data_IF_647792095495
#
_entry.id   IF_647792095495
#
_cell.length_a   1.000
_cell.length_b   1.000
_cell.length_c   1.000
_cell.angle_alpha   90.00
_cell.angle_beta   90.00
_cell.angle_gamma   90.00
#
_symmetry.space_group_name_H-M   'P 1'
#
loop_
_entity.id
_entity.type
_entity.pdbx_description
1 polymer ?
#
# COMPACT_ATOMS: atom_id res chain seq x y z
N UNK A 1 -1.04 -18.38 2.55
CA UNK A 1 -0.79 -17.59 1.69
C UNK A 1 -1.38 -18.84 0.79
N UNK A 2 -1.88 -18.72 -0.37
CA UNK A 2 -3.00 -19.63 -1.46
C UNK A 2 -1.90 -20.86 -2.28
N UNK A 3 -0.72 -20.01 -2.62
CA UNK A 3 0.17 -21.30 -3.11
C UNK A 3 1.41 -20.89 -2.82
N UNK A 4 2.77 -22.15 -2.80
CA UNK A 4 3.60 -22.03 -2.38
C UNK A 4 4.18 -20.31 -2.59
N UNK A 5 5.18 -20.58 -1.81
CA UNK A 5 6.63 -19.46 -2.07
C UNK A 5 7.23 -19.62 -2.57
N UNK A 6 7.87 -19.09 -3.99
CA UNK A 6 8.92 -19.04 -4.60
C UNK A 6 10.22 -19.45 -3.84
N UNK A 7 11.20 -20.04 -4.46
CA UNK A 7 12.72 -20.46 -3.06
C UNK A 7 13.24 -18.94 -3.15
N UNK A 8 14.05 -19.11 -2.05
CA UNK A 8 14.41 -18.02 -1.71
C UNK A 8 15.91 -17.78 -1.99
N UNK A 9 16.25 -18.55 -2.95
CA UNK A 9 17.09 -18.50 -3.85
C UNK A 9 17.00 -18.45 -4.94
N UNK A 10 17.50 -17.60 -6.21
CA UNK A 10 17.45 -17.82 -7.90
C UNK A 10 17.26 -19.23 -8.15
N UNK A 11 16.48 -20.03 -8.57
CA UNK A 11 16.28 -21.02 -9.57
C UNK A 11 16.76 -21.48 -10.60
N UNK A 12 17.21 -22.74 -11.05
CA UNK A 12 17.96 -22.70 -12.26
C UNK A 12 16.95 -23.70 -13.09
N UNK A 13 16.19 -23.86 -12.25
CA UNK A 13 15.18 -24.98 -12.96
C UNK A 13 13.74 -24.63 -13.27
N UNK A 14 13.02 -24.82 -14.22
CA UNK A 14 11.84 -24.72 -14.57
C UNK A 14 11.17 -25.77 -13.17
N UNK A 15 9.25 -25.22 -12.67
CA UNK A 15 8.94 -26.28 -11.81
C UNK A 15 8.78 -27.42 -11.93
N UNK A 16 8.93 -27.76 -13.50
CA UNK A 16 8.63 -29.45 -13.28
C UNK A 16 10.09 -29.81 -14.16
N UNK A 17 11.15 -29.68 -13.34
CA UNK A 17 12.98 -29.68 -12.79
C UNK A 17 13.38 -29.50 -14.63
N UNK A 18 13.11 -29.16 -15.66
CA UNK A 18 13.87 -28.68 -17.12
C UNK A 18 14.91 -27.70 -16.22
N UNK A 19 16.07 -27.41 -16.81
CA UNK A 19 16.56 -26.46 -17.06
C UNK A 19 16.45 -25.12 -17.79
N UNK A 20 16.43 -23.94 -16.49
CA UNK A 20 16.00 -22.67 -17.60
C UNK A 20 16.90 -22.33 -18.71
N UNK A 21 16.93 -21.68 -19.99
CA UNK A 21 18.08 -20.83 -20.34
C UNK A 21 19.06 -20.07 -19.18
N UNK A 22 20.42 -20.43 -19.65
CA UNK A 22 21.24 -19.63 -18.82
C UNK A 22 21.27 -18.07 -18.72
N UNK A 23 20.64 -17.22 -20.09
CA UNK A 23 20.62 -15.99 -19.89
C UNK A 23 19.59 -16.03 -19.06
N UNK A 24 17.99 -16.74 -19.12
CA UNK A 24 17.39 -16.34 -18.06
C UNK A 24 17.42 -16.81 -16.60
N UNK A 25 18.75 -17.61 -16.57
CA UNK A 25 19.33 -18.11 -15.23
C UNK A 25 20.01 -16.60 -14.62
N UNK A 26 20.56 -15.78 -15.78
CA UNK A 26 21.38 -14.66 -14.87
C UNK A 26 20.53 -13.86 -14.88
N UNK A 27 19.14 -13.37 -15.74
CA UNK A 27 18.08 -12.31 -15.71
C UNK A 27 17.74 -12.60 -14.15
N UNK A 28 17.16 -13.82 -13.87
CA UNK A 28 16.83 -13.75 -12.41
C UNK A 28 17.66 -14.18 -11.30
N UNK A 29 19.08 -14.92 -11.43
CA UNK A 29 19.84 -14.25 -9.95
C UNK A 29 20.35 -12.54 -9.83
N UNK A 30 20.34 -11.97 -11.02
CA UNK A 30 20.47 -10.59 -10.97
C UNK A 30 18.51 -9.44 -9.57
N UNK A 31 17.76 -10.33 -10.41
CA UNK A 31 16.53 -9.81 -9.81
C UNK A 31 16.61 -10.31 -8.61
N UNK A 32 17.15 -11.67 -8.11
CA UNK A 32 17.05 -11.39 -6.53
C UNK A 32 17.83 -11.19 -5.84
N UNK A 33 19.17 -10.77 -6.63
CA UNK A 33 20.35 -10.39 -5.49
C UNK A 33 19.45 -8.92 -5.15
N UNK A 34 18.82 -8.04 -6.48
CA UNK A 34 18.73 -6.45 -6.20
C UNK A 34 17.43 -6.47 -4.92
N UNK A 35 16.83 -7.63 -5.46
CA UNK A 35 15.56 -7.61 -4.10
C UNK A 35 16.28 -7.86 -2.57
N UNK A 36 17.08 -8.93 -2.86
CA UNK A 36 17.67 -9.34 -0.72
C UNK A 36 18.43 -8.00 -0.95
N UNK A 37 19.50 -7.26 -1.86
CA UNK A 37 19.88 -5.96 -1.53
C UNK A 37 19.39 -5.47 -0.42
N UNK A 38 18.11 -4.73 -0.71
CA UNK A 38 17.40 -4.09 -0.35
C UNK A 38 17.10 -4.31 1.36
N UNK A 39 16.47 -5.62 1.51
CA UNK A 39 16.62 -5.85 2.74
C UNK A 39 17.39 -6.05 3.83
N UNK A 40 18.93 -6.27 3.55
CA UNK A 40 19.72 -6.22 4.53
C UNK A 40 19.90 -5.42 5.31
N UNK A 41 19.90 -6.08 6.71
CA UNK A 41 20.66 -7.30 6.99
C UNK A 41 19.78 -8.67 7.34
N UNK A 42 18.02 -7.75 6.86
CA UNK A 42 17.22 -8.68 6.88
C UNK A 42 16.76 -9.57 5.92
N UNK A 43 16.15 -11.20 5.88
CA UNK A 43 15.88 -11.52 5.17
C UNK A 43 14.71 -11.15 3.83
N UNK A 44 14.59 -12.15 3.40
CA UNK A 44 12.99 -11.66 2.22
C UNK A 44 11.90 -12.13 3.13
N UNK A 45 10.88 -11.19 2.58
CA UNK A 45 10.20 -11.10 3.01
C UNK A 45 8.87 -11.67 2.53
N UNK A 46 8.01 -12.53 2.87
CA UNK A 46 6.58 -13.00 2.33
C UNK A 46 6.44 -12.81 0.86
N UNK A 47 6.19 -11.12 0.81
CA UNK A 47 5.79 -10.06 -0.40
C UNK A 47 7.16 -10.35 -1.33
N UNK A 48 8.15 -10.21 -0.90
CA UNK A 48 9.29 -10.86 -1.98
C UNK A 48 9.27 -11.96 -2.25
N UNK A 49 8.90 -13.32 -1.78
CA UNK A 49 8.82 -14.38 -2.21
C UNK A 49 7.72 -14.60 -2.56
N UNK A 50 6.63 -14.34 -2.87
CA UNK A 50 4.88 -14.11 -3.92
C UNK A 50 5.38 -13.79 -5.28
N UNK A 51 6.34 -12.44 -5.06
CA UNK A 51 6.85 -11.95 -6.12
C UNK A 51 7.62 -12.41 -7.32
N UNK A 52 8.25 -13.16 -6.97
CA UNK A 52 9.77 -13.98 -7.01
C UNK A 52 9.31 -15.45 -8.02
N UNK A 53 7.93 -15.57 -7.98
CA UNK A 53 8.02 -16.33 -9.36
C UNK A 53 7.73 -15.90 -10.27
N UNK A 54 7.62 -14.71 -10.48
CA UNK A 54 7.84 -13.64 -11.55
C UNK A 54 8.56 -13.30 -11.40
N UNK A 55 10.03 -13.03 -11.64
CA UNK A 55 11.47 -12.10 -11.20
C UNK A 55 11.05 -10.65 -12.60
N UNK A 56 10.81 -10.65 -13.27
CA UNK A 56 10.20 -9.34 -14.52
C UNK A 56 9.58 -8.64 -13.64
N UNK A 57 7.96 -9.45 -13.31
CA UNK A 57 7.20 -8.45 -12.22
C UNK A 57 7.93 -8.27 -11.20
N UNK A 58 8.80 -8.97 -10.20
CA UNK A 58 9.24 -8.35 -8.88
C UNK A 58 9.75 -7.32 -9.26
N UNK A 59 10.80 -7.11 -10.46
CA UNK A 59 11.30 -6.01 -10.43
C UNK A 59 10.98 -5.34 -10.79
N UNK A 60 9.89 -4.75 -11.81
CA UNK A 60 9.24 -3.75 -12.33
C UNK A 60 8.47 -3.01 -10.72
N UNK A 61 7.37 -3.96 -10.47
CA UNK A 61 6.84 -3.72 -9.60
C UNK A 61 7.65 -2.91 -8.02
N UNK A 62 8.69 -3.51 -7.55
CA UNK A 62 9.75 -3.11 -6.65
C UNK A 62 10.47 -1.33 -7.28
N UNK A 63 10.58 -1.03 -8.68
CA UNK A 63 10.82 -0.22 -9.48
C UNK A 63 9.70 1.10 -8.81
N UNK A 64 8.31 0.70 -8.91
CA UNK A 64 7.55 1.61 -8.97
C UNK A 64 7.37 2.17 -7.64
N UNK A 65 6.70 1.18 -6.75
CA UNK A 65 7.06 1.33 -5.27
C UNK A 65 7.88 1.84 -4.67
N UNK A 66 9.48 1.56 -5.11
CA UNK A 66 10.69 2.73 -4.57
C UNK A 66 10.78 3.74 -5.18
N UNK A 67 9.91 4.37 -6.02
CA UNK A 67 10.22 5.66 -6.61
C UNK A 67 9.15 6.08 -5.50
N UNK A 68 7.99 5.53 -5.60
CA UNK A 68 6.82 6.28 -4.74
C UNK A 68 7.30 6.56 -3.10
N UNK A 69 7.65 5.06 -2.80
CA UNK A 69 8.23 5.37 -1.45
C UNK A 69 9.29 6.68 -1.08
N UNK A 70 10.21 6.63 -2.18
CA UNK A 70 11.56 7.50 -1.68
C UNK A 70 12.14 8.55 -2.94
N UNK A 71 11.35 8.68 -3.71
CA UNK A 71 11.73 9.78 -5.39
C UNK A 71 10.44 10.63 -5.34
N UNK A 72 9.41 10.22 -4.53
CA UNK A 72 8.15 11.34 -4.94
C UNK A 72 8.37 12.26 -3.84
N UNK A 73 7.78 13.37 -4.19
CA UNK A 73 8.15 14.76 -3.18
C UNK A 73 6.60 14.66 -2.30
N UNK A 74 5.29 14.10 -2.60
CA UNK A 74 4.41 14.48 -1.71
C UNK A 74 4.88 13.72 -0.43
N UNK A 75 4.19 14.94 0.67
CA UNK A 75 4.22 14.41 2.36
C UNK A 75 4.43 13.03 2.54
N UNK A 76 5.35 12.47 3.81
CA UNK A 76 4.81 11.49 3.94
C UNK A 76 3.73 10.98 5.05
N UNK A 77 3.71 11.46 5.61
CA UNK A 77 1.92 11.50 6.45
C UNK A 77 0.89 10.89 5.62
N UNK A 78 0.82 12.10 4.46
CA UNK A 78 -0.56 11.84 3.37
C UNK A 78 -0.36 10.62 2.49
N UNK A 79 1.13 10.29 2.19
CA UNK A 79 1.58 9.26 1.61
C UNK A 79 0.68 8.09 2.95
N UNK A 80 1.72 7.72 3.73
CA UNK A 80 1.35 6.61 4.49
C UNK A 80 0.00 6.85 5.35
N UNK A 81 -0.70 7.42 5.38
CA UNK A 81 -2.35 8.00 5.61
C UNK A 81 -3.72 7.72 4.59
N UNK A 82 -2.74 7.46 3.33
CA UNK A 82 -3.69 7.32 1.87
C UNK A 82 -3.25 5.54 1.61
N UNK A 83 -2.47 5.15 2.10
CA UNK A 83 -1.95 3.46 2.08
C UNK A 83 -2.76 2.56 3.25
N UNK A 84 -2.55 3.33 4.66
CA UNK A 84 -3.52 2.52 5.19
C UNK A 84 -5.23 2.77 5.32
N UNK A 85 -5.75 3.52 4.52
CA UNK A 85 -6.88 3.87 4.42
C UNK A 85 -7.01 2.91 2.84
N UNK A 86 -6.32 3.19 1.96
CA UNK A 86 -6.81 1.39 0.91
C UNK A 86 -6.61 0.12 1.84
N UNK A 87 -5.38 0.10 2.76
CA UNK A 87 -5.42 -1.17 3.20
C UNK A 87 -6.72 -1.91 4.22
N UNK A 88 -7.16 -0.40 4.66
CA UNK A 88 -8.96 -0.54 5.27
C UNK A 88 -9.70 -0.67 4.58
N UNK A 89 -9.48 -0.30 3.51
CA UNK A 89 -11.14 0.04 2.32
C UNK A 89 -10.83 -1.91 1.88
N UNK A 90 -9.74 -2.68 1.48
CA UNK A 90 -9.64 -3.59 0.85
C UNK A 90 -9.75 -4.46 2.05
N UNK A 91 -9.38 -4.61 3.28
CA UNK A 91 -8.97 -5.65 3.66
C UNK A 91 -7.89 -6.32 4.50
N UNK A 92 -7.02 -5.65 3.72
CA UNK A 92 -5.70 -5.96 3.64
C UNK A 92 -4.14 -5.65 4.64
N UNK A 93 -4.55 -6.63 5.97
CA UNK A 93 -4.42 -6.67 7.06
C UNK A 93 -2.53 -6.95 6.92
N UNK A 94 -2.31 -7.37 5.80
CA UNK A 94 -0.26 -7.05 5.66
C UNK A 94 0.04 -6.36 5.12
N UNK A 95 -1.25 -5.32 4.29
CA UNK A 95 -0.36 -3.98 4.16
C UNK A 95 -0.42 -2.62 5.47
N UNK A 96 -1.64 -3.13 5.95
CA UNK A 96 -1.84 -2.05 7.17
C UNK A 96 -0.69 -2.49 8.09
N UNK A 97 -0.14 -3.71 8.30
CA UNK A 97 0.54 -3.90 9.30
C UNK A 97 1.97 -3.54 9.01
N UNK A 98 2.41 -3.54 7.68
CA UNK A 98 3.68 -3.04 7.08
C UNK A 98 3.68 -1.62 7.63
N UNK A 99 2.42 -0.51 6.87
CA UNK A 99 2.05 0.88 6.86
C UNK A 99 1.77 1.95 7.94
N UNK A 100 0.99 1.18 8.73
CA UNK A 100 0.79 1.88 10.18
C UNK A 100 1.61 2.65 11.20
N UNK A 101 2.82 1.14 11.22
CA UNK A 101 4.12 2.00 11.29
C UNK A 101 4.87 3.31 11.19
N UNK A 102 4.66 3.48 9.68
CA UNK A 102 5.12 4.22 8.45
C UNK A 102 4.78 5.57 8.72
N UNK A 103 3.31 5.53 8.93
CA UNK A 103 2.22 6.61 9.19
C UNK A 103 3.01 7.37 11.09
N UNK A 104 2.74 6.66 11.37
CA UNK A 104 2.71 7.00 12.78
C UNK A 104 4.19 7.68 12.87
N UNK A 105 5.13 7.03 11.92
CA UNK A 105 6.98 8.14 11.82
C UNK A 105 6.89 8.95 11.23
N UNK A 106 5.84 9.09 10.13
CA UNK A 106 5.98 10.21 9.77
C UNK A 106 4.74 11.52 10.01
N UNK A 107 4.33 11.14 11.33
CA UNK A 107 3.91 12.54 11.93
C UNK A 107 2.16 12.01 12.08
N UNK A 108 1.95 11.44 11.30
CA UNK A 108 0.05 10.51 11.53
C UNK A 108 -0.36 10.22 13.10
N UNK A 109 -0.64 10.63 14.16
CA UNK A 109 -0.77 10.25 14.84
C UNK A 109 -1.85 8.96 15.51
N UNK A 110 -1.36 8.37 16.74
CA UNK A 110 -2.45 7.06 16.08
C UNK A 110 -3.93 7.12 16.78
N UNK A 111 -4.05 8.42 17.15
CA UNK A 111 -5.90 8.76 17.36
C UNK A 111 -5.90 9.03 15.92
N UNK A 112 -5.07 9.87 15.18
CA UNK A 112 -5.46 9.91 13.63
C UNK A 112 -6.07 8.49 13.17
N UNK A 113 -5.42 7.55 13.36
CA UNK A 113 -5.30 6.17 12.73
C UNK A 113 -6.12 5.20 13.30
N UNK A 114 -6.15 5.46 14.54
CA UNK A 114 -7.86 4.68 15.30
C UNK A 114 -8.90 5.58 14.62
N UNK A 115 -9.32 6.81 14.15
CA UNK A 115 -10.06 7.48 13.88
C UNK A 115 -10.82 6.52 12.38
N UNK A 116 -9.22 6.73 11.62
CA UNK A 116 -9.50 6.41 10.05
C UNK A 116 -9.68 4.79 9.90
N UNK A 117 -9.07 4.11 10.98
CA UNK A 117 -9.44 2.69 10.77
C UNK A 117 -11.11 2.34 11.37
N UNK A 118 -11.71 3.42 12.19
CA UNK A 118 -12.85 3.17 12.46
C UNK A 118 -14.08 4.12 11.55
N UNK A 119 -13.51 4.96 10.70
CA UNK A 119 -14.23 5.78 9.75
C UNK A 119 -14.84 4.53 9.25
N UNK A 120 -16.47 4.87 8.80
CA UNK A 120 -17.39 3.94 7.58
C UNK A 120 -16.59 4.36 6.22
N UNK A 121 -17.00 3.00 5.77
CA UNK A 121 -16.11 3.16 4.22
C UNK A 121 -17.43 4.44 3.52
N UNK A 122 -16.65 5.19 2.82
CA UNK A 122 -17.52 5.73 2.11
C UNK A 122 -18.11 5.45 1.18
N UNK A 123 -19.95 5.75 0.71
CA UNK A 123 -20.42 5.06 -0.40
C UNK A 123 -20.70 6.28 -1.23
N UNK A 124 -21.23 5.80 -2.59
CA UNK A 124 -21.61 7.03 -3.52
C UNK A 124 -22.73 6.89 -4.65
N UNK A 125 -23.02 7.75 -4.98
CA UNK A 125 -24.39 7.50 -5.94
C UNK A 125 -23.74 7.27 -7.59
N UNK A 126 -24.26 6.83 -8.24
CA UNK A 126 -24.49 6.08 -9.74
C UNK A 126 -23.66 7.48 -10.45
N UNK A 127 -23.54 8.40 -10.30
CA UNK A 127 -23.03 9.47 -11.03
C UNK A 127 -21.70 10.17 -10.05
N UNK A 128 -21.38 9.08 -9.34
CA UNK A 128 -20.12 9.62 -8.28
C UNK A 128 -20.26 10.36 -7.56
N UNK A 129 -21.64 11.24 -6.93
CA UNK A 129 -21.46 11.96 -5.56
C UNK A 129 -21.38 11.16 -4.33
N UNK A 130 -20.79 11.66 -3.18
CA UNK A 130 -20.25 10.80 -2.19
C UNK A 130 -22.05 11.06 -1.08
N UNK A 131 -22.21 10.10 -0.60
CA UNK A 131 -23.38 10.13 0.09
C UNK A 131 -23.25 10.29 1.40
N UNK A 132 -22.47 9.55 2.21
CA UNK A 132 -21.95 9.28 3.57
C UNK A 132 -20.29 9.83 3.85
N UNK A 133 -19.77 10.87 5.22
CA UNK A 133 -18.46 11.45 5.21
C UNK A 133 -18.59 12.55 4.16
N UNK A 134 -19.76 13.25 3.72
CA UNK A 134 -19.89 14.51 3.24
C UNK A 134 -18.74 16.08 3.71
N UNK A 135 -18.87 15.38 4.90
CA UNK A 135 -18.42 16.72 5.75
C UNK A 135 -17.73 16.15 6.93
N UNK A 136 -16.70 16.63 7.43
CA UNK A 136 -15.32 15.42 8.16
C UNK A 136 -16.42 16.28 9.75
N UNK A 137 -16.35 15.22 10.53
CA UNK A 137 -16.95 15.01 12.17
C UNK A 137 -16.47 16.42 13.08
N UNK A 138 -17.35 16.62 13.39
CA UNK A 138 -17.05 18.10 14.49
C UNK A 138 -16.32 16.77 16.04
N UNK A 139 -15.12 17.58 16.38
CA UNK A 139 -13.99 16.85 16.73
C UNK A 139 -13.36 15.39 15.91
N UNK A 140 -13.28 15.79 15.36
CA UNK A 140 -12.49 14.87 14.17
C UNK A 140 -11.06 15.22 14.34
N UNK A 141 -9.92 14.01 14.99
CA UNK A 141 -8.52 14.15 14.97
C UNK A 141 -7.54 14.92 13.63
N UNK A 142 -8.66 14.35 12.45
CA UNK A 142 -7.81 14.25 11.34
C UNK A 142 -8.07 16.49 10.97
N UNK A 143 -7.02 16.75 10.26
CA UNK A 143 -6.85 18.19 9.91
C UNK A 143 -7.83 17.77 8.69
N UNK A 144 -8.26 19.13 8.33
CA UNK A 144 -9.35 19.23 7.15
C UNK A 144 -8.38 18.16 5.62
N UNK A 145 -7.04 18.63 5.79
CA UNK A 145 -6.51 18.58 4.51
C UNK A 145 -6.38 16.77 4.33
N UNK A 146 -6.14 15.99 6.02
CA UNK A 146 -5.84 14.34 5.93
C UNK A 146 -7.59 14.22 5.65
N UNK A 147 -8.58 14.64 6.52
CA UNK A 147 -9.45 14.38 5.93
C UNK A 147 -9.82 14.51 4.31
N UNK A 148 -9.50 15.34 3.47
CA UNK A 148 -10.02 15.11 2.01
C UNK A 148 -9.22 14.28 1.45
N UNK A 149 -7.69 13.80 1.83
CA UNK A 149 -6.98 12.68 1.11
C UNK A 149 -7.80 11.32 1.72
N UNK A 150 -8.39 11.11 2.69
CA UNK A 150 -9.36 10.08 3.41
C UNK A 150 -10.68 10.06 2.12
N UNK A 151 -11.06 10.81 2.00
CA UNK A 151 -12.17 11.00 1.15
C UNK A 151 -11.81 10.72 -0.21
N UNK A 152 -10.67 11.36 -0.99
CA UNK A 152 -10.33 11.08 -2.00
C UNK A 152 -9.96 9.42 -2.39
N UNK A 153 -9.31 9.49 -1.00
CA UNK A 153 -8.71 7.98 -1.07
C UNK A 153 -9.62 6.87 -1.49
N UNK A 154 -11.10 6.96 -0.93
CA UNK A 154 -11.94 6.16 -0.69
C UNK A 154 -12.89 6.32 -2.57
N UNK A 155 -13.30 7.85 -2.60
CA UNK A 155 -13.79 7.60 -3.42
C UNK A 155 -12.75 6.82 -5.20
N UNK A 156 -11.16 7.23 -4.97
CA UNK A 156 -10.50 6.35 -6.11
C UNK A 156 -10.48 5.23 -5.90
N UNK A 157 -10.58 4.21 -4.45
CA UNK A 157 -10.89 2.92 -4.08
C UNK A 157 -11.49 2.36 -4.97
N UNK A 158 -13.53 3.09 -4.41
CA UNK A 158 -14.55 2.19 -4.23
C UNK A 158 -15.69 2.58 -5.22
N UNK A 159 -15.08 3.74 -5.83
CA UNK A 159 -16.27 4.19 -7.12
C UNK A 159 -15.28 4.53 -8.48
N UNK A 160 -13.75 4.82 -8.37
CA UNK A 160 -13.33 5.07 -9.37
C UNK A 160 -13.05 5.88 -10.37
N UNK A 161 -14.52 7.14 -10.71
CA UNK A 161 -14.53 7.91 -10.99
C UNK A 161 -14.35 9.10 -10.18
N UNK A 162 -14.01 9.91 -9.12
CA UNK A 162 -14.03 10.70 -8.49
C UNK A 162 -14.51 12.11 -8.73
N UNK A 163 -15.23 12.42 -7.84
CA UNK A 163 -16.13 13.54 -8.46
C UNK A 163 -15.23 14.72 -8.14
N UNK A 164 -15.69 15.43 -9.26
CA UNK A 164 -15.07 17.20 -9.50
C UNK A 164 -14.58 17.85 -8.31
N UNK A 165 -15.93 17.97 -7.19
CA UNK A 165 -15.64 18.49 -5.83
C UNK A 165 -14.29 17.42 -5.11
N UNK A 166 -14.48 16.44 -5.18
CA UNK A 166 -13.37 15.88 -4.30
C UNK A 166 -12.02 16.15 -4.95
N UNK A 167 -12.06 15.53 -5.94
CA UNK A 167 -10.96 16.14 -6.97
C UNK A 167 -10.30 17.67 -6.83
N UNK A 168 -11.01 18.54 -6.61
CA UNK A 168 -10.40 20.00 -6.62
C UNK A 168 -10.36 20.55 -5.01
N UNK A 169 -10.95 19.66 -4.20
CA UNK A 169 -10.50 19.94 -2.38
C UNK A 169 -8.70 19.65 -2.26
N UNK A 170 -8.06 18.55 -3.27
CA UNK A 170 -6.83 17.55 -3.38
C UNK A 170 -6.41 18.57 -4.01
N UNK A 171 -6.90 18.75 -5.74
CA UNK A 171 -5.89 19.92 -6.14
C UNK A 171 -5.62 21.31 -5.97
N UNK A 172 -6.51 22.04 -4.96
CA UNK A 172 -6.34 23.26 -4.43
C UNK A 172 -5.14 23.06 -3.49
N UNK A 173 -4.40 22.32 -2.69
CA UNK A 173 -3.34 22.35 -1.20
C UNK A 173 -2.50 21.32 -2.32
N UNK A 174 -1.92 21.18 -3.05
CA UNK A 174 -1.22 20.16 -4.06
C UNK A 174 -0.83 20.79 -5.72
N UNK A 175 0.28 20.37 -5.67
CA UNK A 175 0.73 21.25 -6.87
C UNK A 175 0.05 19.87 -7.95
N UNK A 176 0.35 19.92 -9.27
CA UNK A 176 -0.25 18.65 -10.39
C UNK A 176 0.79 17.83 -10.17
N UNK A 177 2.14 17.83 -9.47
CA UNK A 177 3.02 16.82 -9.33
C UNK A 177 2.43 15.85 -8.34
N UNK A 178 2.21 16.70 -7.31
CA UNK A 178 1.83 15.73 -5.81
C UNK A 178 0.48 15.49 -5.98
N UNK A 179 -0.48 16.26 -7.02
CA UNK A 179 -1.90 15.06 -7.62
C UNK A 179 -1.46 13.98 -8.01
N UNK A 180 -0.74 14.12 -9.09
CA UNK A 180 -0.20 12.87 -9.80
C UNK A 180 0.27 11.95 -8.93
N UNK A 181 1.21 12.04 -8.21
CA UNK A 181 2.00 11.15 -7.29
C UNK A 181 1.12 10.16 -6.75
N UNK A 182 0.15 11.49 -5.59
CA UNK A 182 -1.02 10.64 -4.49
C UNK A 182 -1.71 9.32 -5.57
N UNK A 183 -2.51 10.00 -6.93
CA UNK A 183 -3.05 8.84 -7.58
C UNK A 183 -2.21 8.34 -7.70
N UNK A 184 -0.97 8.11 -8.35
CA UNK A 184 -0.56 6.70 -8.80
C UNK A 184 -0.20 6.44 -7.40
N UNK A 185 0.22 6.56 -6.24
CA UNK A 185 -0.27 6.07 -4.41
C UNK A 185 -0.97 5.16 -4.45
N UNK A 186 -1.78 5.50 -4.89
CA UNK A 186 -3.52 4.99 -3.91
C UNK A 186 -3.83 3.87 -5.27
N UNK A 187 -3.37 3.91 -6.65
CA UNK A 187 -3.56 3.26 -7.42
C UNK A 187 -2.73 1.83 -7.03
N UNK A 188 -1.42 2.56 -7.19
CA UNK A 188 -0.27 1.58 -7.18
C UNK A 188 -0.60 0.20 -5.72
N UNK A 189 -1.14 1.53 -4.20
CA UNK A 189 -1.49 0.08 -2.97
C UNK A 189 -2.69 -0.49 -3.73
N UNK A 190 -3.73 0.31 -3.95
CA UNK A 190 -5.27 -0.80 -4.33
C UNK A 190 -4.55 -2.10 -5.51
N UNK A 191 -2.91 -2.07 -6.40
CA UNK A 191 -2.73 -3.01 -6.50
C UNK A 191 -1.96 -4.09 -6.11
N UNK A 192 -1.33 -3.30 -4.88
CA UNK A 192 -0.59 -4.31 -3.97
C UNK A 192 -1.41 -4.87 -2.71
N UNK A 193 -2.39 -4.47 -2.97
CA UNK A 193 -3.72 -4.80 -1.82
C UNK A 193 -4.23 -6.09 -2.29
N UNK A 194 -4.67 -5.64 -3.64
CA UNK A 194 -5.25 -6.88 -4.47
C UNK A 194 -4.45 -8.36 -4.62
N UNK A 195 -3.14 -8.14 -4.80
CA UNK A 195 -2.13 -9.42 -4.61
C UNK A 195 -1.81 -9.36 -3.58
N UNK A 196 -1.78 -8.91 -2.34
CA UNK A 196 -2.17 -9.29 -1.12
C UNK A 196 -2.72 -10.28 -0.45
N UNK A 197 -4.49 -10.04 -0.45
CA UNK A 197 -5.75 -10.47 -0.21
C UNK A 197 -5.85 -11.55 -1.37
N UNK A 198 -5.67 -11.39 -1.94
CA UNK A 198 -5.93 -12.44 -3.18
C UNK A 198 -4.95 -13.90 -2.99
N UNK A 199 -3.34 -13.47 -2.65
CA UNK A 199 -3.23 -14.67 -2.54
C UNK A 199 -2.69 -15.22 -0.85
N UNK A 200 -3.24 -14.43 -0.24
CA UNK A 200 -3.40 -14.25 1.09
C UNK A 200 -1.60 -14.70 1.63
N UNK A 201 -0.83 -13.10 1.45
CA UNK A 201 1.10 -13.56 1.42
C UNK A 201 0.61 -13.10 3.26
N UNK A 202 1.49 -13.66 3.73
CA UNK A 202 1.87 -13.97 4.76
C UNK A 202 0.80 -14.31 6.02
N UNK A 203 -0.27 -15.12 5.17
CA UNK A 203 -1.52 -15.71 6.13
C UNK A 203 -1.98 -14.73 7.11
N UNK A 204 -2.54 -13.88 6.26
CA UNK A 204 -3.03 -12.61 7.04
C UNK A 204 -4.55 -12.45 6.97
N UNK A 205 -5.51 -13.23 5.53
CA UNK A 205 -6.90 -12.58 5.52
C UNK A 205 -7.67 -12.56 6.82
N UNK A 206 -7.69 -13.30 7.74
CA UNK A 206 -7.94 -13.83 8.87
C UNK A 206 -7.90 -13.07 9.72
N UNK A 207 -7.19 -12.39 9.88
CA UNK A 207 -6.03 -11.57 11.10
C UNK A 207 -6.66 -10.54 11.39
N UNK A 208 -6.52 -9.58 12.38
CA UNK A 208 -7.17 -7.97 12.71
C UNK A 208 -5.98 -7.13 12.50
N UNK A 209 -6.26 -6.43 11.94
CA UNK A 209 -5.09 -5.29 11.70
C UNK A 209 -4.84 -4.64 12.82
N UNK A 210 -3.09 -4.64 13.22
CA UNK A 210 -2.85 -4.03 14.90
C UNK A 210 -3.06 -2.75 14.88
N UNK A 211 -3.56 -2.31 16.11
CA UNK A 211 -4.32 -1.42 16.94
C UNK A 211 -2.83 -0.30 16.82
N UNK A 212 -3.14 0.89 16.15
CA UNK A 212 -2.28 2.02 16.21
C UNK A 212 -1.80 2.49 17.85
N UNK A 213 -2.24 2.18 18.90
CA UNK A 213 -1.73 2.45 19.85
C UNK A 213 -0.62 1.29 20.64
N UNK A 214 -0.68 0.16 20.15
CA UNK A 214 -0.16 -1.03 20.35
C UNK A 214 1.00 -0.82 19.39
N UNK A 215 1.13 -0.21 18.28
CA UNK A 215 1.89 -0.29 17.33
C UNK A 215 3.16 0.96 17.62
N UNK A 216 2.57 2.14 18.26
CA UNK A 216 3.29 2.81 19.09
C UNK A 216 3.94 2.88 19.81
N UNK A 217 3.25 1.91 21.05
CA UNK A 217 4.45 1.31 22.22
C UNK A 217 5.52 1.01 21.72
N UNK A 218 5.14 -0.49 20.58
CA UNK A 218 6.36 -0.98 19.77
C UNK A 218 7.61 -0.18 19.25
N UNK A 219 6.82 0.85 19.16
CA UNK A 219 8.48 1.72 18.25
C UNK A 219 8.82 3.22 19.30
N UNK A 220 8.20 2.82 20.59
CA UNK A 220 9.14 3.51 21.21
C UNK A 220 9.99 2.75 22.36
N UNK A 221 10.11 1.00 22.05
CA UNK A 221 10.90 0.25 22.54
C UNK A 221 12.34 0.26 22.10
#
# INVERSE_FOLDING_TARGET
MRINYAPSTPPTTNPDGTPLPEAEQKATAEVYERVAARRKPRPLIPLDLALLHSPPIANGYNALLGAIRTQAVMPQDVLELSVCRVAILNGAVYEWNAHAPLALKAGVTAAQLQEVKSLPISTFTPEGKIINNVEKPVGSSLTDFQWDVVIFTDAMTKNIKVDDAIFAAIKSRFSEREVVELTVCIGAYNMVSRFLVTLDVGENNDKSMKDPVNIESELKK
#
